data_IF_441999336121
#
_entry.id   IF_441999336121
#
_cell.length_a   1.000
_cell.length_b   1.000
_cell.length_c   1.000
_cell.angle_alpha   90.00
_cell.angle_beta   90.00
_cell.angle_gamma   90.00
#
_symmetry.space_group_name_H-M   'P 1'
#
loop_
_entity.id
_entity.type
_entity.pdbx_description
1 polymer ?
#
# COMPACT_ATOMS: atom_id res chain seq x y z
N UNK A 1 -18.97 -3.94 -6.18
CA UNK A 1 -17.96 -4.48 -5.39
C UNK A 1 -17.92 -4.73 -4.16
N UNK A 2 -18.12 -6.02 -3.53
CA UNK A 2 -17.80 -6.17 -2.09
C UNK A 2 -16.39 -5.33 -1.69
N UNK A 3 -16.31 -4.68 -0.53
CA UNK A 3 -14.72 -4.16 -0.36
C UNK A 3 -14.15 -5.34 0.17
N UNK A 4 -13.27 -5.90 0.19
CA UNK A 4 -12.32 -7.16 0.43
C UNK A 4 -11.68 -7.26 1.54
N UNK A 5 -11.21 -7.55 2.42
CA UNK A 5 -10.79 -7.49 3.99
C UNK A 5 -9.17 -7.75 3.68
N UNK A 6 -8.79 -6.45 4.24
CA UNK A 6 -6.93 -6.25 3.97
C UNK A 6 -7.05 -6.77 5.87
N UNK A 7 -6.44 -7.52 5.98
CA UNK A 7 -5.94 -8.20 7.15
C UNK A 7 -4.88 -7.46 7.91
N UNK A 8 -3.57 -6.68 7.21
CA UNK A 8 -2.83 -6.19 7.64
C UNK A 8 -1.89 -5.31 6.96
N UNK A 9 -1.39 -4.32 7.36
CA UNK A 9 -0.53 -3.60 6.25
C UNK A 9 0.85 -2.83 7.06
N UNK A 10 2.04 -2.94 6.80
CA UNK A 10 3.18 -2.94 7.85
C UNK A 10 3.87 -2.12 6.28
N UNK A 11 4.65 -1.19 7.64
CA UNK A 11 6.01 0.28 6.90
C UNK A 11 7.00 -0.93 6.68
N UNK A 12 7.43 -0.87 5.64
CA UNK A 12 9.23 -1.52 5.22
C UNK A 12 10.14 -0.52 5.15
N UNK A 13 9.53 0.52 4.63
CA UNK A 13 10.90 1.66 4.02
C UNK A 13 9.64 3.13 4.56
N UNK A 14 10.32 3.86 5.04
CA UNK A 14 9.71 5.31 5.01
C UNK A 14 10.95 6.12 4.63
N UNK A 15 11.32 7.40 3.66
CA UNK A 15 11.72 8.00 3.33
C UNK A 15 11.25 9.83 3.40
N UNK A 16 11.77 9.91 4.25
CA UNK A 16 11.38 11.06 4.98
C UNK A 16 10.87 12.36 4.23
N UNK A 17 12.62 12.21 3.24
CA UNK A 17 13.05 13.51 1.97
C UNK A 17 12.34 13.69 1.28
N UNK A 18 11.83 12.39 0.42
CA UNK A 18 11.31 12.09 -0.62
C UNK A 18 9.86 12.09 -0.25
N UNK A 19 9.29 12.11 0.81
CA UNK A 19 7.76 12.08 1.06
C UNK A 19 7.49 10.88 0.72
N UNK A 20 7.93 9.40 0.76
CA UNK A 20 7.83 8.00 0.04
C UNK A 20 7.69 6.81 0.83
N UNK A 21 6.76 6.30 0.66
CA UNK A 21 6.48 5.18 1.83
C UNK A 21 5.78 3.79 1.42
N UNK A 22 6.93 2.98 2.03
CA UNK A 22 6.91 1.69 0.93
C UNK A 22 6.16 0.62 2.06
N UNK A 23 4.91 -0.04 1.68
CA UNK A 23 3.85 -0.71 2.50
C UNK A 23 3.70 -2.35 1.79
N UNK A 24 3.92 -2.97 2.82
CA UNK A 24 3.82 -4.24 2.56
C UNK A 24 2.73 -4.78 3.23
N UNK A 25 1.39 -5.29 2.64
CA UNK A 25 -0.27 -5.38 2.86
C UNK A 25 -0.84 -7.10 2.78
N UNK A 26 -1.56 -7.93 3.14
CA UNK A 26 -2.28 -8.91 2.79
C UNK A 26 -3.73 -8.61 2.27
N UNK A 27 -3.83 -9.38 1.21
CA UNK A 27 -5.16 -9.30 0.42
C UNK A 27 -5.69 -10.47 0.93
N UNK A 28 -6.66 -10.81 1.44
CA UNK A 28 -7.47 -11.89 2.01
C UNK A 28 -8.30 -12.77 0.33
N UNK A 29 -8.65 -12.24 -0.25
CA UNK A 29 -9.41 -12.31 -1.13
C UNK A 29 -8.21 -12.90 -2.05
N UNK A 30 -7.42 -12.64 -2.46
CA UNK A 30 -6.37 -12.81 -3.09
C UNK A 30 -5.38 -13.58 -2.79
N UNK A 31 -5.85 -13.73 -1.40
CA UNK A 31 -5.10 -14.64 -0.27
C UNK A 31 -3.37 -14.48 -0.86
N UNK A 32 -2.97 -13.32 -1.08
CA UNK A 32 -1.49 -12.83 -1.69
C UNK A 32 -1.05 -11.15 -0.83
N UNK A 33 0.29 -11.81 -0.88
CA UNK A 33 1.02 -10.29 0.16
C UNK A 33 0.87 -9.58 -1.19
N UNK A 34 1.05 -8.11 -1.23
CA UNK A 34 1.96 -7.11 -2.22
C UNK A 34 2.56 -6.19 -1.45
N UNK A 35 3.80 -5.48 -2.52
CA UNK A 35 3.64 -4.30 -2.13
C UNK A 35 3.72 -3.40 -2.64
N UNK A 36 3.46 -2.12 -1.78
CA UNK A 36 2.88 -0.70 -3.07
C UNK A 36 4.10 0.38 -2.00
N UNK A 37 4.31 0.88 -3.13
CA UNK A 37 4.95 2.33 -2.76
C UNK A 37 3.88 3.76 -2.82
N UNK A 38 3.56 4.18 -1.87
CA UNK A 38 3.14 5.57 -1.64
C UNK A 38 4.06 6.91 -2.03
N UNK A 39 3.31 7.97 -2.35
CA UNK A 39 3.99 9.21 -1.96
C UNK A 39 2.90 10.06 -1.82
N UNK A 40 3.33 11.05 -1.06
CA UNK A 40 2.65 11.88 -0.62
C UNK A 40 2.56 13.09 -1.76
N UNK A 41 1.08 13.15 -2.30
CA UNK A 41 1.12 14.47 -3.57
C UNK A 41 -0.12 14.98 -2.55
N UNK A 42 -0.51 16.65 -3.06
CA UNK A 42 -1.72 17.25 -2.50
C UNK A 42 -1.46 17.21 -0.95
N UNK A 43 -1.34 16.60 0.09
CA UNK A 43 -1.57 15.96 0.99
C UNK A 43 -2.09 15.05 1.53
N UNK A 44 -2.33 13.97 0.60
CA UNK A 44 -2.49 12.40 0.07
C UNK A 44 -1.64 11.87 -0.17
N UNK A 45 -1.93 10.29 0.27
CA UNK A 45 -1.06 9.34 0.13
C UNK A 45 -0.85 8.71 -1.32
N UNK A 46 -0.71 9.11 -2.49
CA UNK A 46 -1.03 8.46 -3.70
C UNK A 46 0.26 7.33 -3.61
N UNK A 47 -0.56 5.77 -4.13
CA UNK A 47 -0.15 4.67 -4.90
C UNK A 47 0.36 4.97 -6.43
N UNK A 48 1.45 4.98 -6.51
CA UNK A 48 2.14 4.87 -8.04
C UNK A 48 3.04 3.66 -8.23
N UNK A 49 3.15 2.47 -7.68
CA UNK A 49 3.97 1.27 -7.64
C UNK A 49 3.62 -0.05 -7.07
N UNK A 50 2.94 -0.68 -7.87
CA UNK A 50 2.53 -2.17 -6.98
C UNK A 50 3.50 -3.26 -6.98
N UNK A 51 3.44 -4.13 -6.25
CA UNK A 51 4.06 -5.52 -7.04
C UNK A 51 3.66 -6.54 -5.85
N UNK A 52 3.33 -7.91 -6.31
CA UNK A 52 2.85 -8.76 -5.51
C UNK A 52 3.77 -9.39 -4.71
N UNK A 53 4.04 -9.92 -4.09
CA UNK A 53 5.46 -10.57 -3.00
C UNK A 53 5.09 -12.23 -3.63
N UNK A 54 5.98 -13.01 -4.11
CA UNK A 54 6.30 -14.42 -4.35
C UNK A 54 6.06 -15.00 -2.50
N UNK A 55 4.75 -15.81 -2.36
CA UNK A 55 4.61 -16.74 -1.78
C UNK A 55 5.88 -18.04 -2.35
N UNK A 56 6.61 -18.59 -0.49
CA UNK A 56 7.18 -19.92 -1.08
C UNK A 56 6.90 -21.32 -1.37
N UNK A 57 7.16 -21.65 -2.73
CA UNK A 57 5.97 -22.13 -3.68
C UNK A 57 5.28 -22.13 -4.86
N UNK A 58 5.06 -20.69 -4.81
CA UNK A 58 4.50 -20.19 -6.06
C UNK A 58 5.49 -19.95 -7.40
N UNK A 59 5.06 -20.73 -8.85
CA UNK A 59 6.21 -20.11 -9.54
C UNK A 59 5.93 -18.96 -10.13
N UNK A 60 7.13 -17.89 -10.19
CA UNK A 60 6.89 -16.26 -10.23
C UNK A 60 6.17 -15.76 -11.94
N UNK A 61 5.59 -16.62 -12.82
CA UNK A 61 5.28 -16.96 -13.71
C UNK A 61 4.21 -16.81 -13.93
N UNK A 62 3.16 -15.58 -14.47
CA UNK A 62 2.43 -14.61 -15.19
C UNK A 62 1.19 -14.81 -14.87
N UNK A 63 0.99 -14.87 -13.72
CA UNK A 63 -0.64 -14.78 -13.27
C UNK A 63 -0.64 -13.37 -12.65
N UNK A 64 -0.60 -12.83 -13.31
CA UNK A 64 -0.87 -11.05 -12.83
C UNK A 64 -2.23 -10.73 -13.46
N UNK A 65 -3.33 -10.15 -12.97
CA UNK A 65 -4.62 -9.99 -13.22
C UNK A 65 -4.34 -8.53 -13.33
N UNK A 66 -5.16 -7.71 -14.17
CA UNK A 66 -4.79 -6.57 -14.96
C UNK A 66 -4.08 -5.31 -13.96
N UNK A 67 -3.14 -5.25 -13.96
CA UNK A 67 -2.48 -4.25 -13.17
C UNK A 67 -3.46 -2.67 -12.82
N UNK A 68 -4.17 -2.51 -14.17
CA UNK A 68 -5.30 -1.62 -13.61
C UNK A 68 -6.07 -1.78 -12.64
N UNK A 69 -6.88 -3.67 -12.86
CA UNK A 69 -7.64 -3.41 -11.89
C UNK A 69 -7.41 -3.63 -10.55
N UNK A 70 -5.94 -4.02 -10.13
CA UNK A 70 -5.23 -3.88 -8.75
C UNK A 70 -4.79 -2.42 -8.41
N UNK A 71 -4.39 -1.58 -9.44
CA UNK A 71 -4.49 -0.36 -8.94
C UNK A 71 -5.56 0.47 -8.58
N UNK A 72 -6.89 0.07 -9.43
CA UNK A 72 -7.82 0.70 -9.05
C UNK A 72 -8.22 0.05 -8.06
N UNK A 73 -8.49 -0.96 -7.31
CA UNK A 73 -8.68 -1.51 -6.00
C UNK A 73 -7.82 -1.27 -4.77
N UNK A 74 -6.67 -0.57 -5.14
CA UNK A 74 -5.60 0.03 -3.91
C UNK A 74 -6.10 1.25 -3.64
N UNK A 75 -6.19 2.06 -4.88
CA UNK A 75 -6.60 3.34 -4.86
C UNK A 75 -7.60 3.75 -3.97
N UNK A 76 -8.72 2.45 -4.38
CA UNK A 76 -10.00 2.80 -3.44
C UNK A 76 -10.13 2.32 -2.54
N UNK A 77 -8.85 1.60 -1.73
CA UNK A 77 -8.76 1.43 -0.27
C UNK A 77 -7.40 1.62 0.33
N UNK A 78 -6.95 3.02 -0.07
CA UNK A 78 -5.90 3.71 0.15
C UNK A 78 -6.32 4.38 1.24
N UNK A 79 -7.27 4.72 1.22
CA UNK A 79 -7.52 5.93 2.96
C UNK A 79 -7.84 4.93 4.01
N UNK A 80 -8.01 3.36 3.81
CA UNK A 80 -8.00 2.86 4.89
C UNK A 80 -5.99 2.18 5.25
N UNK A 81 -5.82 2.07 3.94
CA UNK A 81 -4.29 2.24 4.30
C UNK A 81 -3.76 3.23 5.10
N UNK A 82 -3.65 4.13 4.46
CA UNK A 82 -3.14 5.48 4.99
C UNK A 82 -3.61 5.80 6.64
N UNK A 83 -5.10 5.61 6.73
CA UNK A 83 -5.67 5.82 8.39
C UNK A 83 -4.88 4.97 9.13
N UNK A 84 -4.30 3.51 8.55
CA UNK A 84 -3.98 2.18 9.62
C UNK A 84 -2.32 2.45 10.04
N UNK A 85 -1.81 3.08 8.66
CA UNK A 85 -0.64 3.48 8.76
C UNK A 85 -0.49 5.12 10.02
N UNK A 86 -1.38 6.06 10.07
CA UNK A 86 -1.08 7.47 10.48
C UNK A 86 -1.45 6.51 12.21
N UNK A 87 -2.26 5.75 12.27
CA UNK A 87 -2.31 4.92 13.71
C UNK A 87 -1.57 3.87 14.10
N UNK A 88 -0.67 3.77 13.61
CA UNK A 88 0.63 2.60 13.52
C UNK A 88 1.87 3.38 13.80
N UNK A 89 2.26 4.70 12.95
CA UNK A 89 3.62 5.80 12.61
C UNK A 89 3.02 6.84 12.72
N UNK A 90 3.21 7.20 13.99
CA UNK A 90 2.84 8.57 14.56
C UNK A 90 3.98 9.67 13.94
N UNK A 91 4.87 9.65 13.28
CA UNK A 91 5.78 10.14 12.81
C UNK A 91 5.71 10.27 11.58
N UNK A 92 4.85 9.47 10.63
CA UNK A 92 4.08 9.44 9.42
C UNK A 92 3.36 10.66 9.63
N UNK A 93 2.40 10.97 10.94
CA UNK A 93 1.55 12.14 11.05
C UNK A 93 2.39 12.95 10.94
N UNK A 94 3.22 13.37 12.05
CA UNK A 94 3.84 14.60 12.08
C UNK A 94 4.65 14.99 10.99
N UNK A 95 5.01 14.23 10.04
CA UNK A 95 5.39 14.95 8.40
C UNK A 95 3.98 15.41 7.57
N UNK A 96 3.24 14.51 7.52
CA UNK A 96 1.81 15.06 6.66
C UNK A 96 1.52 16.57 7.08
N UNK A 97 1.68 17.00 8.65
CA UNK A 97 1.90 18.41 8.79
C UNK A 97 2.40 19.15 9.18
N UNK A 98 3.95 18.83 8.76
CA UNK A 98 5.32 19.49 7.96
C UNK A 98 5.08 19.99 6.22
N UNK A 99 4.79 19.10 6.49
CA UNK A 99 3.97 20.17 4.47
C UNK A 99 2.96 20.28 4.65
N UNK A 100 2.63 21.51 5.71
CA UNK A 100 2.01 22.63 5.98
C UNK A 100 1.86 23.96 5.34
#
# INVERSE_FOLDING_TARGET
>A
MKIHQITEAHVKEYDHHYGTLQVEFYIKDLRRSFRANFRVENREWNCFYIQPLAIAGEPMINSYGDPSGVIEYINKIRARISKQLLDQYVEIREDLDFYK
#
